data_IF_709223791472
#
_entry.id   IF_709223791472
#
_cell.length_a   1.000
_cell.length_b   1.000
_cell.length_c   1.000
_cell.angle_alpha   90.00
_cell.angle_beta   90.00
_cell.angle_gamma   90.00
#
_symmetry.space_group_name_H-M   'P 1'
#
loop_
_entity.id
_entity.type
_entity.pdbx_description
1 polymer ?
#
# COMPACT_ATOMS: atom_id res chain seq x y z
N UNK A 1 3.52 -8.30 28.48
CA UNK A 1 1.87 -8.42 29.68
C UNK A 1 0.56 -8.01 29.03
N UNK A 2 -0.51 -8.72 29.25
CA UNK A 2 -1.54 -8.43 28.69
C UNK A 2 -1.88 -6.95 28.52
N UNK A 3 -1.33 -6.36 29.76
CA UNK A 3 -1.00 -4.99 30.05
C UNK A 3 -0.97 -3.58 28.62
N UNK A 4 -0.41 -4.12 27.57
CA UNK A 4 0.15 -3.62 26.68
C UNK A 4 -1.11 -3.59 25.32
N UNK A 5 -2.28 -4.00 25.30
CA UNK A 5 -3.12 -4.52 24.40
C UNK A 5 -3.61 -3.50 23.81
N UNK A 6 -4.12 -3.39 22.72
CA UNK A 6 -4.49 -2.18 22.05
C UNK A 6 -5.78 -1.66 22.40
N UNK A 7 -6.59 -2.39 23.45
CA UNK A 7 -7.88 -1.25 24.14
C UNK A 7 -7.01 -0.37 24.99
N UNK A 8 -6.14 -0.67 25.46
CA UNK A 8 -5.55 0.17 26.78
C UNK A 8 -5.31 1.36 26.02
N UNK A 9 -4.41 1.30 24.58
CA UNK A 9 -4.16 2.49 23.99
C UNK A 9 -4.97 3.27 22.99
N UNK A 10 -6.40 2.57 23.11
CA UNK A 10 -7.39 3.13 22.33
C UNK A 10 -8.26 4.26 23.65
N UNK A 11 -8.70 3.53 24.99
CA UNK A 11 -8.38 4.21 26.24
C UNK A 11 -8.02 5.77 26.80
N UNK A 12 -6.66 5.41 26.48
CA UNK A 12 -5.70 6.39 26.75
C UNK A 12 -6.18 7.23 25.80
N UNK A 13 -5.49 6.91 24.15
CA UNK A 13 -6.13 8.36 23.33
C UNK A 13 -7.55 8.74 23.40
N UNK A 14 -8.53 8.15 24.10
CA UNK A 14 -9.77 9.00 24.19
C UNK A 14 -9.97 9.89 25.26
N UNK A 15 -9.00 9.42 26.46
CA UNK A 15 -8.43 10.44 27.35
C UNK A 15 -7.89 11.46 27.00
N UNK A 16 -7.18 11.43 26.45
CA UNK A 16 -5.94 12.26 25.68
C UNK A 16 -6.19 13.29 24.58
N UNK A 17 -7.45 12.87 23.97
CA UNK A 17 -8.01 13.76 22.81
C UNK A 17 -6.85 13.49 21.87
N UNK A 18 -6.18 12.49 21.56
CA UNK A 18 -5.05 11.75 20.98
C UNK A 18 -5.75 10.69 19.69
N UNK A 19 -5.09 10.42 18.83
CA UNK A 19 -5.32 9.02 18.02
C UNK A 19 -4.54 7.77 18.86
N UNK A 20 -5.12 6.76 18.33
CA UNK A 20 -4.79 4.97 19.26
C UNK A 20 -3.56 5.30 18.28
N UNK A 21 -3.56 5.46 16.70
CA UNK A 21 -2.05 5.82 16.42
C UNK A 21 -0.80 6.35 16.82
N UNK A 22 -1.02 7.55 17.07
CA UNK A 22 -0.30 9.12 17.51
C UNK A 22 0.20 8.59 19.15
N UNK A 23 -0.49 7.45 20.09
CA UNK A 23 -0.49 6.90 21.34
C UNK A 23 0.79 5.83 20.89
N UNK A 24 -0.12 4.69 20.19
CA UNK A 24 0.94 3.61 19.52
C UNK A 24 2.55 4.10 18.92
N UNK A 25 2.66 5.43 18.64
CA UNK A 25 3.67 5.81 18.40
C UNK A 25 4.49 6.22 19.71
N UNK A 26 4.10 6.87 20.47
CA UNK A 26 4.71 7.44 21.98
C UNK A 26 5.50 6.21 22.57
N UNK A 27 4.48 5.20 22.60
CA UNK A 27 4.83 4.16 23.70
C UNK A 27 5.80 3.24 22.90
N UNK A 28 5.76 3.34 21.38
CA UNK A 28 6.80 2.71 20.78
C UNK A 28 8.23 3.20 21.00
N UNK A 29 8.30 4.71 20.80
CA UNK A 29 9.50 5.25 21.03
C UNK A 29 9.71 4.95 22.83
N UNK A 30 9.22 4.92 23.16
CA UNK A 30 8.96 4.37 24.96
C UNK A 30 10.04 3.22 25.12
N UNK A 31 10.12 2.37 24.00
CA UNK A 31 10.48 1.17 24.33
C UNK A 31 9.63 -0.19 24.69
N UNK A 32 7.97 0.53 24.83
CA UNK A 32 6.88 -0.50 25.10
C UNK A 32 5.95 -1.08 24.11
N UNK A 33 5.85 -1.99 24.32
CA UNK A 33 5.61 -3.12 22.87
C UNK A 33 4.53 -3.33 23.54
N UNK A 34 3.81 -2.79 22.06
CA UNK A 34 2.06 -2.99 22.21
C UNK A 34 1.47 -4.00 21.59
N UNK A 35 0.91 -5.03 22.16
CA UNK A 35 0.62 -6.45 21.37
C UNK A 35 -0.65 -5.86 20.66
N UNK A 36 -0.02 -6.07 19.42
CA UNK A 36 -1.43 -5.57 18.26
C UNK A 36 -2.15 -7.02 17.99
N UNK A 37 -3.22 -6.56 18.57
CA UNK A 37 -4.51 -7.73 18.25
C UNK A 37 -4.21 -8.00 17.05
N UNK A 38 -4.34 -9.25 16.11
CA UNK A 38 -4.19 -9.66 14.87
C UNK A 38 -5.95 -9.49 14.98
N UNK A 39 -5.87 -7.93 13.38
CA UNK A 39 -7.00 -7.76 13.19
C UNK A 39 -7.35 -9.56 12.74
N UNK A 40 -9.09 -9.33 12.92
CA UNK A 40 -9.32 -10.96 12.24
C UNK A 40 -9.00 -10.70 10.78
N UNK A 41 -8.42 -11.62 10.20
CA UNK A 41 -8.36 -11.68 8.65
C UNK A 41 -9.49 -11.84 8.24
N UNK A 42 -10.12 -10.53 7.86
CA UNK A 42 -10.91 -10.43 6.80
C UNK A 42 -10.86 -11.19 5.58
N UNK A 43 -11.40 -11.90 5.19
CA UNK A 43 -11.25 -13.07 4.01
C UNK A 43 -11.08 -11.60 2.82
N UNK A 44 -10.21 -12.02 2.70
CA UNK A 44 -9.56 -10.85 1.41
C UNK A 44 -9.83 -11.52 0.49
N UNK A 45 -11.40 -10.50 0.05
CA UNK A 45 -12.09 -10.57 -1.34
C UNK A 45 -10.50 -10.61 -2.48
N UNK A 46 -10.12 -10.78 -3.40
CA UNK A 46 -9.64 -10.78 -4.39
C UNK A 46 -9.65 -8.93 -5.06
N UNK A 47 -9.61 -8.71 -4.27
CA UNK A 47 -9.68 -7.35 -4.60
C UNK A 47 -8.62 -6.24 -4.60
N UNK A 48 -7.49 -6.34 -5.59
CA UNK A 48 -7.01 -5.45 -5.97
C UNK A 48 -5.60 -4.59 -5.76
N UNK A 49 -5.66 -5.12 -4.24
CA UNK A 49 -4.62 -4.71 -3.30
C UNK A 49 -3.04 -4.89 -2.77
N UNK A 50 -2.67 -5.88 -3.70
CA UNK A 50 -1.44 -6.92 -3.30
C UNK A 50 -0.52 -5.48 -3.79
N UNK A 51 0.56 -5.42 -3.12
CA UNK A 51 1.55 -4.65 -2.93
C UNK A 51 1.99 -4.76 -4.41
N UNK A 52 1.91 -3.52 -5.36
CA UNK A 52 2.82 -3.72 -6.73
C UNK A 52 3.91 -3.10 -6.83
N UNK A 53 4.98 -3.92 -7.28
CA UNK A 53 6.39 -3.34 -7.86
C UNK A 53 6.19 -2.62 -8.68
N UNK A 54 6.78 -1.87 -8.23
CA UNK A 54 7.18 -0.24 -9.55
C UNK A 54 7.67 -0.42 -10.41
N UNK A 55 8.93 -1.02 -10.41
CA UNK A 55 9.80 -1.75 -11.78
C UNK A 55 9.16 -2.69 -12.29
N UNK A 56 8.47 -3.37 -11.93
CA UNK A 56 7.69 -4.56 -12.91
C UNK A 56 6.30 -4.39 -13.09
N UNK A 57 5.53 -3.23 -12.93
CA UNK A 57 4.42 -2.65 -13.47
C UNK A 57 5.35 -1.30 -14.37
N UNK A 58 6.11 -0.85 -14.29
CA UNK A 58 6.52 0.26 -15.12
C UNK A 58 7.41 -0.30 -16.21
N UNK A 59 7.63 -1.75 -16.43
CA UNK A 59 8.85 -3.14 -17.51
C UNK A 59 6.81 -2.91 -18.21
N UNK A 60 6.57 -3.62 -17.57
CA UNK A 60 5.01 -4.31 -18.58
C UNK A 60 4.74 -2.80 -19.18
N UNK A 61 4.38 -1.76 -18.74
CA UNK A 61 3.83 -0.99 -19.50
C UNK A 61 4.74 0.07 -20.84
N UNK A 62 6.14 -0.14 -20.38
CA UNK A 62 7.30 0.11 -21.38
C UNK A 62 7.04 -0.79 -23.03
N UNK A 63 6.92 -2.56 -22.03
CA UNK A 63 6.12 -3.15 -23.15
C UNK A 63 5.32 -3.12 -23.79
N UNK A 64 4.25 -2.97 -23.40
CA UNK A 64 2.64 -2.73 -24.25
C UNK A 64 3.00 -1.37 -25.32
N UNK A 65 3.43 -0.21 -24.62
CA UNK A 65 3.77 0.69 -25.81
C UNK A 65 4.27 0.25 -27.02
N UNK A 66 5.94 -0.29 -26.45
CA UNK A 66 6.46 -1.09 -27.38
C UNK A 66 5.82 -1.95 -28.78
N UNK A 67 4.78 -2.88 -28.06
CA UNK A 67 4.19 -3.53 -28.51
C UNK A 67 2.92 -3.19 -29.73
N UNK A 68 2.51 -1.43 -29.10
CA UNK A 68 1.96 -0.88 -29.82
C UNK A 68 2.33 0.02 -30.79
N UNK A 69 3.95 -0.19 -31.52
CA UNK A 69 4.52 0.22 -31.98
C UNK A 69 5.14 1.95 -31.83
N UNK A 70 4.69 2.52 -30.98
CA UNK A 70 5.61 3.58 -30.06
C UNK A 70 6.51 3.90 -29.30
N UNK A 71 7.02 5.48 -29.63
CA UNK A 71 7.77 5.30 -28.73
C UNK A 71 7.58 5.59 -27.14
N UNK A 72 8.63 4.87 -26.63
CA UNK A 72 8.63 5.09 -25.17
C UNK A 72 9.18 6.12 -24.39
N UNK A 73 8.68 7.23 -24.05
CA UNK A 73 9.39 8.42 -23.02
C UNK A 73 9.69 7.73 -21.41
N UNK A 74 10.30 7.01 -21.10
CA UNK A 74 11.02 6.81 -20.46
C UNK A 74 11.46 7.98 -18.85
N UNK A 75 10.94 9.08 -19.54
CA UNK A 75 11.07 9.98 -18.02
C UNK A 75 9.92 10.16 -17.80
N UNK A 76 8.94 9.82 -18.31
CA UNK A 76 7.39 9.92 -18.02
C UNK A 76 6.98 8.44 -17.37
N UNK A 77 7.39 7.31 -17.48
CA UNK A 77 7.37 6.20 -17.11
C UNK A 77 7.55 5.75 -16.03
N UNK A 78 9.20 6.30 -15.51
CA UNK A 78 9.86 6.55 -13.98
C UNK A 78 9.42 7.18 -13.33
N UNK A 79 7.90 8.30 -13.35
CA UNK A 79 6.90 9.10 -12.57
C UNK A 79 6.09 8.13 -12.34
N UNK A 80 5.98 7.20 -12.88
CA UNK A 80 4.15 6.20 -12.82
C UNK A 80 4.23 5.41 -11.59
N UNK A 81 3.64 5.74 -10.49
CA UNK A 81 3.56 4.97 -9.13
C UNK A 81 2.58 3.39 -10.25
N UNK A 82 3.25 2.07 -9.38
CA UNK A 82 3.06 0.77 -9.50
C UNK A 82 1.83 1.03 -9.97
N UNK A 83 0.78 1.29 -9.25
CA UNK A 83 -0.74 0.91 -9.61
C UNK A 83 -0.99 2.02 -10.77
N UNK A 84 -0.35 2.98 -11.01
CA UNK A 84 -0.93 3.64 -12.20
C UNK A 84 -0.09 3.24 -13.71
N UNK A 85 1.17 2.66 -13.97
CA UNK A 85 1.65 1.79 -14.78
C UNK A 85 0.81 0.24 -14.69
N UNK A 86 0.35 -0.37 -14.03
CA UNK A 86 -0.47 -1.36 -14.52
C UNK A 86 -1.91 -1.01 -15.14
N UNK A 87 -2.27 0.50 -14.43
CA UNK A 87 -3.71 0.60 -14.57
C UNK A 87 -3.48 1.02 -16.43
N UNK A 88 -2.07 1.49 -16.67
CA UNK A 88 -2.32 1.79 -18.25
C UNK A 88 -1.73 0.86 -18.97
N UNK A 89 -0.78 0.17 -18.60
CA UNK A 89 -0.55 -1.50 -19.16
C UNK A 89 -1.84 -2.16 -20.12
N UNK A 90 -2.73 -2.48 -18.95
CA UNK A 90 -4.13 -3.14 -19.27
C UNK A 90 -5.05 -2.29 -20.17
N UNK A 91 -4.79 -0.78 -19.94
CA UNK A 91 -5.83 -0.03 -21.47
C UNK A 91 -4.94 -0.47 -22.79
N UNK A 92 -3.96 -0.23 -22.69
CA UNK A 92 -3.18 -0.41 -23.92
C UNK A 92 -2.88 -1.84 -24.55
N UNK A 93 -2.63 -2.74 -23.52
CA UNK A 93 -3.29 -3.73 -23.73
C UNK A 93 -4.35 -4.38 -24.60
N UNK A 94 -5.42 -3.73 -24.12
CA UNK A 94 -7.11 -3.92 -24.29
C UNK A 94 -7.13 -3.42 -25.87
N UNK A 95 -7.17 -2.36 -25.94
CA UNK A 95 -6.76 -1.39 -27.37
C UNK A 95 -5.95 -2.31 -28.09
N UNK A 96 -4.69 -2.66 -27.79
CA UNK A 96 -4.18 -3.95 -28.94
C UNK A 96 -4.56 -4.84 -29.77
N UNK A 97 -5.66 -5.32 -29.19
CA UNK A 97 -6.14 -6.98 -29.40
C UNK A 97 -7.13 -6.80 -30.65
#
# INVERSE_FOLDING_TARGET
TPENSMEIVKDIAEQLEESPNGVRMILTKAGVYVRKTPAPRSGGSSGGGGRVSVADAQAAVTSAISDAGQEVDAQIISKLTGKAAVYFAGIIETLNK
#
